data_IF_360951694120
#
_entry.id   IF_360951694120
#
_cell.length_a   1.000
_cell.length_b   1.000
_cell.length_c   1.000
_cell.angle_alpha   90.00
_cell.angle_beta   90.00
_cell.angle_gamma   90.00
#
_symmetry.space_group_name_H-M   'P 1'
#
loop_
_entity.id
_entity.type
_entity.pdbx_description
1 polymer ?
#
# COMPACT_ATOMS: atom_id res chain seq x y z
N UNK A 1 16.08 -20.51 55.61
CA UNK A 1 15.43 -20.00 55.15
C UNK A 1 15.68 -19.47 54.19
N UNK A 2 15.40 -19.40 54.03
CA UNK A 2 15.23 -19.03 53.07
C UNK A 2 15.33 -18.54 52.37
N UNK A 3 15.10 -18.61 51.96
CA UNK A 3 14.90 -18.37 51.65
C UNK A 3 14.79 -18.21 50.68
N UNK A 4 14.34 -18.12 50.52
CA UNK A 4 14.38 -17.77 49.08
C UNK A 4 13.52 -17.77 49.03
N UNK A 5 13.47 -17.46 48.97
CA UNK A 5 13.24 -17.57 48.21
C UNK A 5 12.80 -17.10 47.23
N UNK A 6 12.83 -17.06 47.42
CA UNK A 6 12.71 -16.17 46.11
C UNK A 6 12.21 -16.22 45.87
N UNK A 7 12.61 -16.10 46.17
CA UNK A 7 12.36 -15.86 44.27
C UNK A 7 12.09 -16.03 43.93
N UNK A 8 11.53 -15.97 44.13
CA UNK A 8 11.30 -15.43 43.01
C UNK A 8 11.41 -15.53 41.74
N UNK A 9 11.22 -15.07 42.05
CA UNK A 9 10.52 -14.67 40.96
C UNK A 9 10.02 -15.03 40.26
N UNK A 10 10.27 -15.12 40.69
CA UNK A 10 10.09 -14.76 39.72
C UNK A 10 9.45 -14.51 38.80
N UNK A 11 9.30 -14.40 39.17
CA UNK A 11 8.95 -13.75 38.53
C UNK A 11 8.38 -14.12 37.27
N UNK A 12 9.24 -13.93 37.92
CA UNK A 12 8.32 -13.58 36.60
C UNK A 12 7.86 -13.89 36.17
N UNK A 13 8.11 -13.78 36.36
CA UNK A 13 7.92 -13.40 35.39
C UNK A 13 7.41 -12.82 34.71
N UNK A 14 7.67 -13.06 34.91
CA UNK A 14 6.79 -12.95 33.72
C UNK A 14 6.75 -12.81 33.15
N UNK A 15 6.86 -12.65 33.50
CA UNK A 15 6.68 -12.06 32.88
C UNK A 15 6.22 -11.67 32.02
N UNK A 16 6.55 -11.96 31.82
CA UNK A 16 6.20 -11.84 31.04
C UNK A 16 5.44 -11.65 30.23
N UNK A 17 6.08 -11.76 30.93
CA UNK A 17 5.42 -11.80 29.81
C UNK A 17 5.21 -11.08 29.31
N UNK A 18 5.32 -11.22 29.05
CA UNK A 18 4.84 -11.08 28.57
C UNK A 18 4.49 -10.92 27.74
N UNK A 19 4.78 -10.46 28.29
CA UNK A 19 4.06 -10.74 26.92
C UNK A 19 4.07 -10.22 26.48
N UNK A 20 4.03 -10.03 26.62
CA UNK A 20 3.63 -9.93 25.53
C UNK A 20 3.28 -10.35 24.89
N UNK A 21 3.26 -10.23 24.96
CA UNK A 21 2.53 -9.70 24.33
C UNK A 21 2.75 -9.55 23.91
N UNK A 22 2.50 -9.07 23.72
CA UNK A 22 1.96 -8.69 23.12
C UNK A 22 2.42 -8.98 22.14
N UNK A 23 2.23 -9.28 22.20
CA UNK A 23 1.81 -8.75 20.99
C UNK A 23 1.63 -9.06 20.39
N UNK A 24 1.86 -9.69 20.37
CA UNK A 24 1.49 -9.55 19.07
C UNK A 24 0.32 -9.20 18.58
N UNK A 25 -0.34 -8.77 19.28
CA UNK A 25 -0.71 -9.10 18.07
C UNK A 25 -0.74 -8.39 17.60
N UNK A 26 -0.42 -7.99 17.51
CA UNK A 26 -0.34 -6.95 16.17
C UNK A 26 -0.90 -7.60 14.78
N UNK A 27 -0.31 -8.14 14.52
CA UNK A 27 -0.44 -8.93 13.99
C UNK A 27 -1.65 -8.79 12.97
N UNK A 28 -2.95 -9.43 14.21
CA UNK A 28 -4.27 -9.10 14.06
C UNK A 28 -4.54 -8.17 13.45
N UNK A 29 -3.63 -7.02 14.00
CA UNK A 29 -4.13 -5.75 12.99
C UNK A 29 -4.17 -5.39 11.37
N UNK A 30 -3.35 -6.47 10.94
CA UNK A 30 -3.93 -6.18 9.64
C UNK A 30 -5.15 -6.84 9.03
N UNK A 31 -5.81 -7.46 10.06
CA UNK A 31 -7.37 -7.81 9.53
C UNK A 31 -7.89 -6.70 9.99
N UNK A 32 -7.69 -6.15 10.48
CA UNK A 32 -8.76 -5.01 11.02
C UNK A 32 -8.72 -3.93 10.54
N UNK A 33 -8.56 -3.46 9.58
CA UNK A 33 -8.25 -2.13 8.69
C UNK A 33 -10.22 -1.75 8.15
N UNK A 34 -10.43 -2.87 8.16
CA UNK A 34 -11.76 -2.72 8.37
C UNK A 34 -12.83 -1.74 9.00
N UNK A 35 -11.87 -1.27 10.64
CA UNK A 35 -12.24 -0.32 11.56
C UNK A 35 -11.94 0.89 11.29
N UNK A 36 -10.69 1.18 10.81
CA UNK A 36 -10.00 2.58 10.76
C UNK A 36 -9.82 2.77 9.20
N UNK A 37 -9.85 4.05 9.09
CA UNK A 37 -9.99 4.72 7.94
C UNK A 37 -8.51 4.47 7.58
N UNK A 38 -7.73 4.30 5.96
CA UNK A 38 -6.75 4.33 6.04
C UNK A 38 -6.17 5.05 4.57
N UNK A 39 -5.37 5.09 3.80
CA UNK A 39 -4.65 5.92 3.13
C UNK A 39 -3.44 5.55 2.38
N UNK A 40 -3.94 5.55 0.80
CA UNK A 40 -2.74 4.97 0.19
C UNK A 40 -2.25 6.08 -1.06
N UNK A 41 -1.10 5.85 -1.47
CA UNK A 41 -0.81 6.80 -2.23
C UNK A 41 -0.03 5.61 -3.69
N UNK A 42 -0.53 6.45 -5.12
CA UNK A 42 -0.37 5.50 -6.27
C UNK A 42 0.49 6.47 -6.52
N UNK A 43 2.12 5.74 -7.15
CA UNK A 43 2.74 6.41 -7.89
C UNK A 43 2.61 5.84 -9.34
N UNK A 44 2.74 7.05 -10.10
CA UNK A 44 2.96 6.27 -11.76
C UNK A 44 4.53 6.99 -12.59
N UNK A 45 5.37 6.81 -13.31
CA UNK A 45 6.59 7.34 -13.65
C UNK A 45 6.46 6.13 -15.14
N UNK A 46 6.66 6.98 -16.00
CA UNK A 46 6.99 6.46 -17.58
C UNK A 46 7.88 7.26 -18.46
N UNK A 47 8.62 6.56 -19.43
CA UNK A 47 9.72 6.94 -20.65
C UNK A 47 9.17 6.25 -21.42
N UNK A 48 9.47 7.37 -23.11
CA UNK A 48 9.61 9.08 -22.90
C UNK A 48 8.50 9.52 -22.43
N UNK A 49 9.23 11.01 -22.61
CA UNK A 49 7.98 12.20 -22.01
C UNK A 49 6.94 11.82 -22.75
N UNK A 50 5.36 12.05 -22.15
CA UNK A 50 4.20 12.09 -23.18
C UNK A 50 3.24 12.36 -22.10
N UNK A 51 2.07 12.44 -22.90
CA UNK A 51 0.60 12.16 -21.71
C UNK A 51 -0.08 11.02 -21.85
N UNK A 52 -0.52 10.06 -20.78
CA UNK A 52 -1.42 9.43 -21.08
C UNK A 52 -2.63 9.43 -20.17
N UNK A 53 -3.33 8.31 -20.81
CA UNK A 53 -4.71 8.30 -19.91
C UNK A 53 -4.65 7.71 -19.03
N UNK A 54 -4.97 7.53 -17.33
CA UNK A 54 -5.07 7.42 -16.60
C UNK A 54 -6.53 6.69 -16.22
N UNK A 55 -6.75 5.36 -15.49
CA UNK A 55 -7.56 4.93 -14.50
C UNK A 55 -7.68 5.13 -13.11
N UNK A 56 -7.91 5.53 -12.68
CA UNK A 56 -7.41 6.07 -10.79
C UNK A 56 -8.83 5.41 -10.06
N UNK A 57 -8.05 4.59 -9.05
CA UNK A 57 -9.29 3.88 -8.67
C UNK A 57 -9.80 4.84 -7.71
N UNK A 58 -11.80 4.05 -7.47
CA UNK A 58 -12.60 4.97 -6.50
C UNK A 58 -12.79 3.94 -5.40
N UNK A 59 -13.08 4.64 -4.04
CA UNK A 59 -13.71 3.42 -2.74
C UNK A 59 -14.89 2.98 -3.23
N UNK A 60 -15.97 3.03 -4.24
CA UNK A 60 -16.55 3.06 -4.55
C UNK A 60 -16.65 1.11 -5.02
N UNK A 61 -15.12 1.31 -5.49
CA UNK A 61 -14.44 -0.08 -6.72
C UNK A 61 -14.68 0.17 -8.07
N UNK A 62 -15.27 1.53 -8.55
CA UNK A 62 -15.20 1.86 -9.60
C UNK A 62 -13.65 2.72 -10.20
N UNK A 63 -13.59 3.18 -11.41
CA UNK A 63 -12.48 3.93 -11.59
C UNK A 63 -13.20 5.58 -12.23
N UNK A 64 -11.93 6.12 -12.25
CA UNK A 64 -11.84 7.64 -12.70
C UNK A 64 -11.31 8.05 -13.77
N UNK A 65 -11.68 8.52 -14.95
CA UNK A 65 -10.51 8.87 -15.86
C UNK A 65 -9.90 10.19 -15.50
N UNK A 66 -8.13 10.09 -15.71
CA UNK A 66 -7.89 11.33 -15.16
C UNK A 66 -6.75 10.96 -16.74
N UNK A 67 -5.44 12.38 -17.28
CA UNK A 67 -5.02 12.68 -18.04
C UNK A 67 -3.50 13.26 -17.74
N UNK A 68 -2.89 12.64 -17.80
CA UNK A 68 -0.74 13.22 -17.34
C UNK A 68 0.13 13.48 -17.85
N UNK A 69 0.47 14.55 -18.14
CA UNK A 69 1.92 14.93 -18.82
C UNK A 69 2.88 14.77 -18.21
N UNK A 70 3.94 14.23 -18.84
CA UNK A 70 5.54 14.55 -17.73
C UNK A 70 6.30 15.20 -18.71
N UNK A 71 6.34 16.06 -19.48
CA UNK A 71 7.45 16.74 -20.52
C UNK A 71 8.04 17.41 -19.47
N UNK A 72 7.39 18.66 -18.69
CA UNK A 72 7.66 19.41 -17.62
C UNK A 72 8.67 19.05 -16.58
N UNK A 73 7.99 17.59 -16.10
CA UNK A 73 8.18 17.14 -14.84
C UNK A 73 8.14 15.79 -14.91
N UNK A 74 9.34 15.06 -14.76
CA UNK A 74 9.90 13.55 -14.87
C UNK A 74 9.45 13.16 -13.58
N UNK A 75 8.83 13.50 -12.72
CA UNK A 75 8.96 13.33 -11.18
C UNK A 75 8.18 12.31 -10.88
N UNK A 76 7.64 10.92 -10.47
CA UNK A 76 6.32 10.38 -10.02
C UNK A 76 5.15 11.18 -10.06
N UNK A 77 4.14 10.97 -10.89
CA UNK A 77 2.92 11.45 -10.50
C UNK A 77 2.09 10.56 -9.47
N UNK A 78 1.35 11.49 -8.87
CA UNK A 78 0.97 10.54 -7.37
C UNK A 78 -0.50 11.11 -7.47
N UNK A 79 -1.25 9.74 -6.93
CA UNK A 79 -2.81 9.84 -6.31
C UNK A 79 -3.41 8.79 -5.45
N UNK A 80 -3.81 10.43 -4.35
CA UNK A 80 -4.20 10.00 -2.94
C UNK A 80 -5.40 9.24 -2.84
N UNK A 81 -5.69 8.04 -2.45
CA UNK A 81 -7.01 7.13 -1.93
C UNK A 81 -7.24 7.55 -0.47
N UNK A 82 -8.22 7.69 0.04
CA UNK A 82 -8.67 7.55 1.13
C UNK A 82 -9.88 6.33 1.56
N UNK A 83 -9.36 5.14 2.19
CA UNK A 83 -10.73 4.59 2.16
C UNK A 83 -11.42 4.52 3.40
N UNK A 84 -12.91 4.73 3.78
CA UNK A 84 -13.59 4.65 5.12
C UNK A 84 -13.25 3.05 5.83
N UNK A 85 -13.38 3.66 6.83
CA UNK A 85 -13.66 2.22 7.65
C UNK A 85 -14.69 1.50 7.29
N UNK A 86 -14.48 0.30 7.48
CA UNK A 86 -15.79 -0.58 7.13
C UNK A 86 -15.61 -1.29 6.07
N UNK A 87 -14.76 -0.46 4.76
CA UNK A 87 -14.73 -0.60 3.17
C UNK A 87 -13.79 -1.00 2.73
N UNK A 88 -13.54 -1.88 1.96
CA UNK A 88 -12.47 -2.53 1.05
C UNK A 88 -11.88 -1.64 0.18
N UNK A 89 -10.68 -1.92 0.50
CA UNK A 89 -9.33 -0.96 -0.41
C UNK A 89 -9.39 -1.33 -1.66
N UNK A 90 -10.65 -0.33 -2.44
CA UNK A 90 -9.88 -0.32 -3.79
C UNK A 90 -9.53 0.88 -4.33
N UNK A 91 -7.58 0.58 -4.92
CA UNK A 91 -6.76 1.74 -4.83
C UNK A 91 -6.12 1.23 -6.25
N UNK A 92 -5.23 2.33 -6.80
CA UNK A 92 -4.24 2.25 -7.60
C UNK A 92 -4.68 2.91 -8.69
N UNK A 93 -3.92 2.67 -9.69
CA UNK A 93 -3.91 3.17 -10.86
C UNK A 93 -3.68 2.17 -12.00
N UNK A 94 -4.59 2.48 -13.58
CA UNK A 94 -4.59 1.36 -14.35
C UNK A 94 -3.90 2.63 -15.59
N UNK A 95 -2.76 2.84 -16.01
CA UNK A 95 -2.16 3.70 -16.76
C UNK A 95 -2.53 2.98 -18.32
N UNK A 96 -2.45 3.64 -19.43
CA UNK A 96 -3.15 3.36 -20.83
C UNK A 96 -2.16 4.04 -21.93
N UNK A 97 -0.79 3.33 -21.81
CA UNK A 97 -0.08 4.06 -22.85
C UNK A 97 0.25 3.79 -24.01
N UNK A 98 0.71 4.50 -24.92
CA UNK A 98 1.18 3.92 -26.05
C UNK A 98 2.04 3.35 -26.12
N UNK A 99 2.55 2.00 -27.35
CA UNK A 99 3.46 1.09 -27.56
C UNK A 99 4.62 1.92 -27.16
N UNK A 100 5.81 1.09 -26.82
CA UNK A 100 7.02 1.45 -26.52
C UNK A 100 7.30 2.30 -25.25
N UNK A 101 6.26 2.36 -24.20
CA UNK A 101 6.44 3.69 -23.26
C UNK A 101 6.78 2.37 -21.89
N UNK A 102 7.86 2.49 -21.39
CA UNK A 102 7.91 2.21 -20.51
C UNK A 102 7.29 2.59 -19.15
N UNK A 103 6.53 2.23 -18.18
CA UNK A 103 5.95 2.11 -17.19
C UNK A 103 6.59 1.49 -15.46
N UNK A 104 6.14 2.59 -14.92
CA UNK A 104 6.48 2.04 -13.56
C UNK A 104 5.07 2.33 -12.31
N UNK A 105 4.62 1.81 -11.80
CA UNK A 105 3.24 1.82 -10.76
C UNK A 105 3.92 1.43 -9.88
N UNK A 106 3.10 2.03 -8.53
CA UNK A 106 3.30 1.30 -7.43
C UNK A 106 2.08 2.14 -6.09
N UNK A 107 1.62 1.34 -5.32
CA UNK A 107 0.86 1.55 -4.52
C UNK A 107 1.47 1.23 -3.17
N UNK A 108 1.40 2.27 -2.11
CA UNK A 108 2.02 2.38 -0.83
C UNK A 108 0.86 2.31 -0.01
N UNK A 109 0.68 2.06 1.16
CA UNK A 109 -0.11 2.22 2.33
C UNK A 109 0.69 3.22 3.17
N UNK A 110 0.01 4.08 3.20
CA UNK A 110 0.68 5.74 4.13
C UNK A 110 1.43 5.55 5.11
N UNK A 111 0.54 4.96 5.94
CA UNK A 111 0.82 4.95 7.58
C UNK A 111 2.22 4.10 8.35
N UNK A 112 2.21 2.98 7.11
CA UNK A 112 3.16 1.76 7.28
C UNK A 112 4.25 1.77 6.48
N UNK A 113 4.03 2.59 5.53
CA UNK A 113 5.15 2.56 3.94
C UNK A 113 4.83 1.09 3.74
N UNK A 114 3.47 0.25 3.50
CA UNK A 114 4.05 -1.49 2.41
C UNK A 114 3.49 -1.12 1.47
N UNK A 115 4.45 -1.44 0.39
CA UNK A 115 3.81 -1.63 -1.12
C UNK A 115 2.79 -2.46 -0.91
N UNK A 116 1.63 -2.23 -1.73
CA UNK A 116 0.40 -3.22 -1.73
C UNK A 116 0.64 -3.80 -3.00
N UNK A 117 0.95 -3.53 -4.54
CA UNK A 117 1.11 -3.30 -5.47
C UNK A 117 2.45 -2.70 -6.70
N UNK A 118 3.15 -3.42 -7.03
CA UNK A 118 4.53 -2.68 -7.79
C UNK A 118 4.62 -3.46 -9.40
N UNK A 119 4.71 -2.82 -10.50
CA UNK A 119 4.74 -3.32 -11.42
C UNK A 119 5.56 -2.51 -12.48
N UNK A 120 6.45 -2.96 -13.15
CA UNK A 120 6.77 -2.08 -14.39
C UNK A 120 6.82 -2.92 -15.76
N UNK A 121 7.29 -2.51 -17.11
CA UNK A 121 7.10 -2.96 -18.01
C UNK A 121 6.95 -1.95 -19.19
N UNK A 122 6.86 -2.90 -20.22
CA UNK A 122 7.02 -1.64 -21.67
C UNK A 122 5.46 -1.65 -22.13
N UNK A 123 4.39 -0.88 -22.53
CA UNK A 123 3.09 -1.29 -23.15
C UNK A 123 3.69 -1.55 -24.76
N UNK A 124 2.64 -2.31 -25.07
CA UNK A 124 2.66 -3.41 -26.24
C UNK A 124 3.47 -4.59 -26.38
N UNK A 125 4.28 -4.61 -24.70
CA UNK A 125 5.20 -6.21 -25.39
C UNK A 125 4.70 -7.36 -24.30
N UNK A 126 3.68 -7.00 -23.94
CA UNK A 126 2.62 -8.39 -23.40
C UNK A 126 2.81 -7.95 -22.00
N UNK A 127 3.24 -7.23 -21.10
CA UNK A 127 3.67 -6.76 -20.33
C UNK A 127 2.28 -6.17 -19.50
N UNK A 128 1.82 -6.68 -18.82
CA UNK A 128 0.49 -6.19 -17.92
C UNK A 128 0.97 -4.61 -17.07
N UNK A 129 0.96 -3.91 -16.82
CA UNK A 129 1.85 -2.73 -15.76
C UNK A 129 0.15 -2.22 -14.99
N UNK A 130 -0.69 -2.93 -14.38
CA UNK A 130 -1.60 -2.62 -13.87
C UNK A 130 -1.83 -2.16 -12.48
N UNK A 131 -1.61 -1.42 -11.74
CA UNK A 131 -1.63 -1.41 -10.20
C UNK A 131 -2.88 -0.80 -9.55
N UNK A 132 -4.28 -1.18 -10.60
CA UNK A 132 -5.43 -1.38 -9.36
C UNK A 132 -5.41 -2.67 -8.88
N UNK A 133 -5.83 -2.48 -7.51
CA UNK A 133 -5.78 -3.57 -6.40
C UNK A 133 -6.97 -3.34 -5.33
N UNK A 134 -7.49 -4.62 -5.19
CA UNK A 134 -8.60 -4.29 -3.83
C UNK A 134 -7.39 -5.32 -2.47
N UNK A 135 -7.80 -4.00 -1.60
CA UNK A 135 -6.58 -4.49 -0.55
C UNK A 135 -7.62 -5.13 0.71
#
# INVERSE_FOLDING_TARGET
MINTRKACFVVAGSPLASSLALGAAPVAGADDPVWIERSYTSELSWTPPSCMAVEVAEVNGGTRPDHQCNFDDPAPKTFHHVVPAGAPAHVGVNPHAVWGTHIFCRVVEDTTGRVVTEKQGTAGSGDDVNCLAVH
#
